data_IF_858760112502
#
_entry.id   IF_858760112502
#
_cell.length_a   1.000
_cell.length_b   1.000
_cell.length_c   1.000
_cell.angle_alpha   90.00
_cell.angle_beta   90.00
_cell.angle_gamma   90.00
#
_symmetry.space_group_name_H-M   'P 1'
#
loop_
_entity.id
_entity.type
_entity.pdbx_description
1 polymer ?
#
# COMPACT_ATOMS: atom_id res chain seq x y z
N UNK A 1 -32.66 27.62 -27.17
CA UNK A 1 -31.36 26.95 -27.66
C UNK A 1 -30.96 26.09 -26.41
N UNK A 2 -31.16 25.12 -26.18
CA UNK A 2 -30.56 24.14 -25.05
C UNK A 2 -29.51 23.67 -25.17
N UNK A 3 -28.92 23.10 -24.38
CA UNK A 3 -28.13 22.03 -24.10
C UNK A 3 -26.38 22.45 -23.68
N UNK A 4 -26.09 23.03 -22.59
CA UNK A 4 -24.58 22.81 -21.81
C UNK A 4 -24.75 22.48 -20.55
N UNK A 5 -25.29 21.72 -20.07
CA UNK A 5 -24.91 21.14 -18.31
C UNK A 5 -25.17 19.75 -18.43
N UNK A 6 -23.89 18.90 -18.89
CA UNK A 6 -24.03 17.83 -18.40
C UNK A 6 -22.70 16.84 -18.66
N UNK A 7 -21.34 17.42 -18.32
CA UNK A 7 -20.03 16.47 -18.56
C UNK A 7 -19.40 16.59 -17.15
N UNK A 8 -20.04 16.41 -15.73
CA UNK A 8 -19.19 16.83 -14.69
C UNK A 8 -19.60 15.39 -13.75
N UNK A 9 -20.18 14.27 -14.48
CA UNK A 9 -20.82 13.32 -13.46
C UNK A 9 -20.29 11.96 -13.50
N UNK A 10 -19.00 11.72 -14.54
CA UNK A 10 -18.51 9.93 -15.26
C UNK A 10 -17.34 9.35 -14.74
N UNK A 11 -16.62 10.76 -13.85
CA UNK A 11 -15.21 9.40 -13.83
C UNK A 11 -15.08 9.32 -12.49
N UNK A 12 -15.84 10.09 -10.88
CA UNK A 12 -15.29 9.32 -9.84
C UNK A 12 -16.22 7.87 -9.42
N UNK A 13 -17.54 7.54 -10.05
CA UNK A 13 -17.97 6.44 -9.03
C UNK A 13 -16.83 5.26 -9.11
N UNK A 14 -16.47 4.78 -10.22
CA UNK A 14 -15.78 3.84 -10.24
C UNK A 14 -14.52 3.31 -9.15
N UNK A 15 -13.80 5.03 -9.36
CA UNK A 15 -12.54 4.64 -8.30
C UNK A 15 -13.09 4.48 -6.66
N UNK A 16 -13.73 5.40 -6.56
CA UNK A 16 -14.53 5.36 -5.30
C UNK A 16 -14.99 3.82 -4.74
N UNK A 17 -15.89 3.02 -5.46
CA UNK A 17 -16.64 1.85 -5.13
C UNK A 17 -15.36 0.99 -5.73
N UNK A 18 -13.89 0.79 -6.10
CA UNK A 18 -12.64 0.15 -6.31
C UNK A 18 -12.16 0.44 -4.89
N UNK A 19 -12.36 1.60 -4.37
CA UNK A 19 -11.33 1.76 -2.87
C UNK A 19 -12.43 1.18 -1.74
N UNK A 20 -13.47 1.29 -1.59
CA UNK A 20 -14.43 1.01 -0.78
C UNK A 20 -14.37 -0.99 -1.00
N UNK A 21 -14.29 -1.75 -2.17
CA UNK A 21 -14.25 -2.63 -2.46
C UNK A 21 -13.08 -3.43 -1.54
N UNK A 22 -11.70 -3.02 -1.98
CA UNK A 22 -10.40 -2.86 -1.41
C UNK A 22 -10.38 -2.90 0.08
N UNK A 23 -11.16 -1.90 0.61
CA UNK A 23 -10.92 -2.01 1.88
C UNK A 23 -11.88 -3.03 2.58
N UNK A 24 -13.06 -3.57 2.04
CA UNK A 24 -13.80 -4.84 2.52
C UNK A 24 -13.01 -5.88 2.69
N UNK A 25 -12.01 -5.64 1.36
CA UNK A 25 -11.49 -7.34 1.22
C UNK A 25 -10.47 -6.99 2.48
N UNK A 26 -9.52 -6.10 2.33
CA UNK A 26 -8.80 -6.22 3.64
C UNK A 26 -9.36 -6.50 4.62
N UNK A 27 -10.44 -5.42 5.46
CA UNK A 27 -10.89 -5.79 6.76
C UNK A 27 -11.23 -6.93 7.03
N UNK A 28 -11.58 -7.93 5.54
CA UNK A 28 -12.12 -9.31 5.73
C UNK A 28 -10.87 -10.63 6.03
N UNK A 29 -9.41 -9.63 6.13
CA UNK A 29 -8.45 -10.60 5.85
C UNK A 29 -8.00 -10.84 7.95
N UNK A 30 -7.90 -12.14 8.27
CA UNK A 30 -7.57 -12.07 9.83
C UNK A 30 -6.42 -11.66 10.06
N UNK A 31 -6.33 -11.08 11.68
CA UNK A 31 -5.06 -10.64 12.04
C UNK A 31 -4.93 -9.62 11.87
N UNK A 32 -5.18 -8.57 10.14
CA UNK A 32 -5.17 -7.90 9.25
C UNK A 32 -5.89 -6.54 10.22
N UNK A 33 -4.89 -5.46 10.48
CA UNK A 33 -5.56 -4.14 10.89
C UNK A 33 -5.35 -3.00 9.76
N UNK A 34 -6.78 -2.03 9.95
CA UNK A 34 -5.90 -1.23 8.61
C UNK A 34 -5.38 -0.38 8.72
N UNK A 35 -4.81 0.18 7.31
CA UNK A 35 -3.42 0.88 7.60
C UNK A 35 -3.70 2.16 8.54
N UNK A 36 -4.66 3.10 8.47
CA UNK A 36 -5.01 4.28 9.59
C UNK A 36 -5.18 3.79 10.71
N UNK A 37 -4.75 2.69 11.06
CA UNK A 37 -5.08 2.27 12.43
C UNK A 37 -3.88 1.92 13.46
N UNK A 38 -3.03 1.33 12.13
CA UNK A 38 -1.32 1.21 12.73
C UNK A 38 -0.89 1.74 13.84
N UNK A 39 -0.47 1.18 14.96
CA UNK A 39 0.18 1.70 15.65
C UNK A 39 1.89 2.19 15.48
N UNK A 40 2.27 3.31 15.72
CA UNK A 40 3.67 2.97 15.48
C UNK A 40 5.27 2.32 16.54
N UNK A 41 5.70 1.87 15.54
CA UNK A 41 6.62 1.05 16.61
C UNK A 41 6.28 -0.23 17.62
N UNK A 42 4.79 -0.69 17.14
CA UNK A 42 4.53 -1.76 17.24
C UNK A 42 4.81 -2.92 15.89
N UNK A 43 4.54 -4.11 16.46
CA UNK A 43 4.28 -5.52 15.29
C UNK A 43 3.09 -5.65 14.61
N UNK A 44 2.69 -5.04 13.42
CA UNK A 44 1.66 -5.31 12.73
C UNK A 44 1.31 -6.10 11.30
N UNK A 45 -0.24 -5.91 11.44
CA UNK A 45 -0.40 -7.16 9.98
C UNK A 45 -1.16 -6.41 9.62
N UNK A 46 -1.22 -5.82 8.08
CA UNK A 46 -1.65 -5.45 6.99
C UNK A 46 -2.02 -6.16 5.97
N UNK A 47 -2.87 -5.76 5.00
CA UNK A 47 -3.44 -6.40 4.26
C UNK A 47 -3.68 -5.14 3.30
N UNK A 48 -3.15 -5.21 1.82
CA UNK A 48 -3.60 -4.14 1.03
C UNK A 48 -3.48 -4.07 -0.80
N UNK A 49 -3.22 -3.67 -1.26
CA UNK A 49 -3.08 -3.47 -2.81
C UNK A 49 -1.73 -2.88 -3.06
N UNK A 50 -0.49 -3.53 -3.44
CA UNK A 50 0.96 -2.85 -4.33
C UNK A 50 0.34 -1.63 -5.52
N UNK A 51 0.69 -0.54 -5.05
CA UNK A 51 0.16 0.43 -6.14
C UNK A 51 1.40 0.75 -6.79
N UNK A 52 2.54 1.06 -5.99
CA UNK A 52 4.03 1.49 -6.44
C UNK A 52 4.84 0.21 -6.20
N UNK A 53 5.98 0.11 -7.37
CA UNK A 53 6.97 -0.77 -7.40
C UNK A 53 8.10 0.17 -7.67
N UNK A 54 8.90 0.49 -6.63
CA UNK A 54 10.82 1.20 -7.31
C UNK A 54 11.88 0.58 -7.30
N UNK A 55 12.83 0.79 -7.51
CA UNK A 55 14.23 0.34 -7.08
C UNK A 55 14.59 1.46 -6.76
N UNK A 56 15.13 1.50 -5.68
CA UNK A 56 16.47 3.18 -5.17
C UNK A 56 17.73 2.81 -5.14
N UNK A 57 18.73 3.48 -5.19
CA UNK A 57 19.77 3.46 -5.21
C UNK A 57 20.32 4.25 -3.67
N UNK A 58 20.97 3.61 -2.65
CA UNK A 58 21.67 4.01 -1.74
C UNK A 58 22.94 5.04 -1.57
N UNK A 59 23.05 5.84 -1.31
CA UNK A 59 24.81 6.60 -1.20
C UNK A 59 25.51 5.75 -1.07
N UNK A 60 25.49 4.30 -0.54
CA UNK A 60 26.84 3.22 -0.40
C UNK A 60 26.58 2.69 -1.87
N UNK A 61 25.69 2.65 -2.83
CA UNK A 61 25.36 1.61 -4.09
C UNK A 61 24.49 0.51 -3.60
N UNK A 62 24.36 0.73 -2.70
CA UNK A 62 23.04 -0.90 -2.28
C UNK A 62 22.01 -0.29 -2.59
N UNK A 63 20.95 -1.53 -3.62
CA UNK A 63 19.53 -1.31 -4.07
C UNK A 63 18.61 -1.74 -3.12
N UNK A 64 17.41 -1.01 -3.15
CA UNK A 64 16.29 -0.95 -2.12
C UNK A 64 14.89 -1.38 -3.03
N UNK A 65 14.57 -2.36 -2.65
CA UNK A 65 13.39 -2.48 -3.62
C UNK A 65 12.04 -2.03 -2.73
N UNK A 66 11.34 -0.62 -3.00
CA UNK A 66 10.68 0.21 -2.28
C UNK A 66 8.58 -0.37 -2.86
N UNK A 67 7.88 -0.74 -1.92
CA UNK A 67 6.31 -0.84 -2.09
C UNK A 67 5.72 -0.15 -1.67
N UNK A 68 4.50 0.71 -2.34
CA UNK A 68 3.76 1.45 -1.36
C UNK A 68 2.37 0.10 -1.64
N UNK A 69 1.53 0.33 -0.51
CA UNK A 69 0.79 -0.69 -0.74
C UNK A 69 -0.56 -0.06 -0.14
N UNK A 70 -1.87 0.30 0.05
CA UNK A 70 -2.52 0.89 -0.11
C UNK A 70 -3.64 -0.17 0.65
N UNK A 71 -4.50 0.21 1.07
CA UNK A 71 -5.61 -1.14 1.49
C UNK A 71 -7.40 0.26 1.79
N UNK A 72 -7.03 1.20 0.84
CA UNK A 72 -8.18 2.43 1.23
C UNK A 72 -8.18 3.13 2.18
N UNK A 73 -8.03 3.00 3.72
CA UNK A 73 -7.39 4.01 4.73
C UNK A 73 -6.50 4.35 4.54
N UNK A 74 -5.36 3.88 4.35
CA UNK A 74 -4.15 4.69 4.76
C UNK A 74 -3.22 4.19 3.39
N UNK A 75 -1.91 4.21 3.51
CA UNK A 75 -0.55 3.94 2.50
C UNK A 75 0.67 3.45 3.72
N UNK A 76 1.12 1.95 3.61
CA UNK A 76 2.21 1.93 4.29
C UNK A 76 3.22 1.81 3.02
N UNK A 77 4.65 2.06 3.25
CA UNK A 77 6.07 1.49 2.47
C UNK A 77 6.47 0.78 2.96
N UNK A 78 6.74 -0.54 2.32
CA UNK A 78 7.76 -2.13 2.43
C UNK A 78 8.49 -1.42 1.58
N UNK A 79 9.60 -2.06 2.53
CA UNK A 79 11.40 -1.59 2.12
C UNK A 79 11.63 -3.01 2.41
N UNK A 80 12.49 -3.44 1.03
CA UNK A 80 13.34 -4.74 0.83
C UNK A 80 14.83 -3.95 0.53
N UNK A 81 15.86 -4.01 1.44
CA UNK A 81 16.85 -3.55 1.76
C UNK A 81 18.20 -4.92 0.86
N UNK A 82 18.75 -4.18 0.10
CA UNK A 82 19.79 -4.95 -0.80
C UNK A 82 19.13 -5.87 -1.56
N UNK A 83 17.71 -5.29 -2.18
CA UNK A 83 17.58 -6.49 -3.30
C UNK A 83 16.60 -4.83 -4.25
N UNK A 84 16.79 -5.35 -5.63
CA UNK A 84 16.58 -4.79 -6.70
C UNK A 84 14.83 -5.06 -7.30
N UNK A 85 14.45 -6.22 -7.04
CA UNK A 85 13.20 -6.88 -7.43
C UNK A 85 12.57 -8.36 -6.46
N UNK A 86 11.52 -8.46 -6.50
CA UNK A 86 11.08 -9.58 -5.63
C UNK A 86 9.93 -10.31 -6.60
N UNK A 87 9.91 -11.46 -7.12
CA UNK A 87 9.20 -12.14 -7.62
C UNK A 87 7.69 -12.19 -7.60
N UNK A 88 6.54 -11.64 -8.47
CA UNK A 88 5.60 -11.12 -7.73
C UNK A 88 5.33 -10.19 -7.86
N UNK A 89 6.05 -9.27 -6.56
CA UNK A 89 5.62 -8.05 -6.38
C UNK A 89 5.74 -7.13 -7.78
N UNK A 90 4.40 -6.60 -7.71
CA UNK A 90 4.26 -5.75 -8.95
C UNK A 90 2.73 -4.99 -8.72
N UNK A 91 2.90 -3.74 -9.16
CA UNK A 91 1.13 -2.98 -9.02
C UNK A 91 -0.18 -3.95 -9.17
N UNK A 92 -0.85 -3.32 -8.81
CA UNK A 92 -2.06 -4.17 -8.36
C UNK A 92 -2.58 -6.06 -8.12
N UNK A 93 -1.07 -5.94 -7.77
CA UNK A 93 -1.03 -7.73 -6.42
C UNK A 93 -1.51 -6.85 -4.96
N UNK A 94 -2.01 -8.27 -4.51
CA UNK A 94 -2.59 -8.13 -2.97
C UNK A 94 -1.47 -8.41 -2.32
N UNK A 95 -1.20 -8.04 -0.77
CA UNK A 95 -0.56 -8.20 -0.14
C UNK A 95 -0.65 -8.63 1.15
N UNK A 96 -0.48 -9.43 2.30
CA UNK A 96 0.04 -9.38 3.49
C UNK A 96 1.43 -9.12 3.85
N UNK A 97 1.28 -8.26 4.55
CA UNK A 97 2.37 -7.20 5.33
C UNK A 97 2.92 -8.04 6.99
N UNK A 98 3.76 -8.54 7.51
CA UNK A 98 3.75 -8.89 8.91
C UNK A 98 5.42 -7.59 9.52
N UNK A 99 4.76 -7.05 10.33
CA UNK A 99 6.64 -6.09 10.71
C UNK A 99 6.30 -5.34 11.31
N UNK A 100 7.30 -4.74 11.88
CA UNK A 100 7.03 -3.12 13.23
C UNK A 100 7.27 -2.18 12.12
N UNK A 101 5.83 -1.08 12.30
CA UNK A 101 5.73 -0.62 11.61
C UNK A 101 5.86 1.08 12.19
N UNK A 102 7.11 1.98 11.21
CA UNK A 102 7.55 3.12 11.53
C UNK A 102 7.53 4.11 10.83
N UNK A 103 6.99 5.19 11.80
CA UNK A 103 6.63 6.35 11.00
C UNK A 103 8.04 7.17 10.04
N UNK A 104 8.12 8.14 9.11
CA UNK A 104 9.04 8.71 8.84
C UNK A 104 8.43 9.46 7.89
N UNK A 105 9.45 11.30 8.34
CA UNK A 105 9.07 12.20 7.95
C UNK A 105 8.13 13.06 8.38
N UNK A 106 7.85 14.09 8.08
CA UNK A 106 7.12 15.30 9.09
C UNK A 106 5.97 14.29 8.49
N UNK A 107 5.35 13.45 8.05
CA UNK A 107 3.61 13.95 7.56
C UNK A 107 3.36 12.65 8.26
N UNK A 108 4.23 11.62 9.27
CA UNK A 108 3.73 10.14 9.58
C UNK A 108 3.90 8.98 8.74
N UNK A 109 4.25 9.08 7.80
CA UNK A 109 3.74 8.00 6.37
C UNK A 109 4.34 6.80 7.21
N UNK A 110 3.63 5.75 7.51
CA UNK A 110 3.88 4.58 8.32
C UNK A 110 5.19 3.73 6.74
N UNK A 111 6.13 2.86 7.83
CA UNK A 111 7.52 2.32 6.98
C UNK A 111 7.56 0.90 7.43
N UNK A 112 8.07 -0.23 7.16
CA UNK A 112 8.70 -1.29 7.64
C UNK A 112 9.38 -1.58 6.55
N UNK A 113 10.25 -2.39 7.45
CA UNK A 113 11.36 -2.83 6.43
C UNK A 113 11.52 -4.18 6.44
N UNK A 114 12.13 -4.55 5.50
CA UNK A 114 12.18 -6.78 5.28
C UNK A 114 11.21 -7.45 5.97
N UNK A 115 9.93 -7.11 6.30
CA UNK A 115 9.22 -7.93 6.52
C UNK A 115 8.66 -9.40 5.98
N UNK A 116 8.43 -9.72 6.85
CA UNK A 116 7.63 -11.23 6.10
C UNK A 116 6.09 -10.50 5.50
N UNK A 117 5.90 -11.32 4.58
CA UNK A 117 4.55 -10.84 3.72
C UNK A 117 4.54 -12.16 2.61
N UNK A 118 3.38 -12.05 2.42
CA UNK A 118 2.39 -13.25 1.75
C UNK A 118 1.84 -12.71 0.65
N UNK A 119 1.84 -12.85 -0.61
CA UNK A 119 1.20 -12.27 -1.98
C UNK A 119 -0.42 -13.31 -1.69
N UNK A 120 -1.34 -12.38 -2.15
CA UNK A 120 -2.79 -13.29 -1.88
C UNK A 120 -3.08 -12.91 -3.80
N UNK A 121 -4.41 -14.65 -3.48
CA UNK A 121 -4.56 -14.48 -4.86
C UNK A 121 -5.54 -13.22 -5.30
#
# INVERSE_FOLDING_TARGET
MELNRAFKRLRAPTRELDRDRLRSFCANCPGAEPIADVQPRVEAIVVGEITCVATVSRPDGSPWLEVTVNDGTGSLRVLWTGRRKIAGIRPGQRIMVSGRCTPKGAKGRLMVYNPKYELLA
#
